data_IF_428702906289
#
_entry.id   IF_428702906289
#
_cell.length_a   1.000
_cell.length_b   1.000
_cell.length_c   1.000
_cell.angle_alpha   90.00
_cell.angle_beta   90.00
_cell.angle_gamma   90.00
#
_symmetry.space_group_name_H-M   'P 1'
#
loop_
_entity.id
_entity.type
_entity.pdbx_description
1 polymer ?
#
# COMPACT_ATOMS: atom_id res chain seq x y z
N UNK A 1 -24.79 -14.70 -22.37
CA UNK A 1 -24.23 -13.16 -21.82
C UNK A 1 -22.83 -12.95 -22.02
N UNK A 2 -22.63 -12.61 -23.05
CA UNK A 2 -21.06 -11.77 -23.26
C UNK A 2 -20.49 -10.78 -22.13
N UNK A 3 -19.69 -11.56 -21.45
CA UNK A 3 -19.15 -10.63 -20.88
C UNK A 3 -18.02 -9.44 -22.14
N UNK A 4 -18.56 -8.26 -21.66
CA UNK A 4 -17.42 -7.18 -22.26
C UNK A 4 -15.74 -7.50 -22.00
N UNK A 5 -15.33 -7.37 -23.09
CA UNK A 5 -13.79 -7.69 -22.91
C UNK A 5 -13.10 -6.88 -21.64
N UNK A 6 -13.41 -5.07 -21.34
CA UNK A 6 -12.96 -4.43 -20.50
C UNK A 6 -13.01 -4.70 -18.96
N UNK A 7 -14.40 -5.56 -18.73
CA UNK A 7 -14.81 -5.68 -17.40
C UNK A 7 -13.97 -6.41 -16.59
N UNK A 8 -13.55 -7.44 -17.23
CA UNK A 8 -12.40 -8.59 -16.70
C UNK A 8 -11.07 -8.37 -15.78
N UNK A 9 -10.51 -7.26 -16.63
CA UNK A 9 -9.27 -7.08 -16.27
C UNK A 9 -9.27 -5.94 -14.93
N UNK A 10 -10.42 -4.89 -15.08
CA UNK A 10 -10.86 -3.87 -13.83
C UNK A 10 -11.77 -5.47 -12.72
N UNK A 11 -12.22 -6.28 -12.88
CA UNK A 11 -12.57 -6.82 -12.12
C UNK A 11 -11.58 -7.69 -10.89
N UNK A 12 -10.59 -7.98 -12.30
CA UNK A 12 -9.19 -8.86 -11.80
C UNK A 12 -8.91 -7.75 -10.53
N UNK A 13 -8.62 -6.63 -11.22
CA UNK A 13 -7.84 -5.83 -10.36
C UNK A 13 -8.04 -5.54 -8.99
N UNK A 14 -9.90 -5.16 -9.08
CA UNK A 14 -10.32 -4.99 -8.07
C UNK A 14 -9.93 -6.28 -6.67
N UNK A 15 -10.18 -7.32 -7.55
CA UNK A 15 -9.91 -8.34 -6.49
C UNK A 15 -8.67 -7.98 -5.94
N UNK A 16 -7.34 -7.61 -6.46
CA UNK A 16 -6.19 -7.35 -5.95
C UNK A 16 -5.72 -6.39 -5.24
N UNK A 17 -6.91 -5.24 -5.81
CA UNK A 17 -6.91 -4.63 -4.35
C UNK A 17 -7.49 -4.36 -2.74
N UNK A 18 -8.44 -5.50 -2.89
CA UNK A 18 -8.70 -6.12 -2.11
C UNK A 18 -7.85 -6.75 -1.06
N UNK A 19 -7.22 -7.55 -1.97
CA UNK A 19 -5.87 -8.36 -1.29
C UNK A 19 -4.94 -7.50 -1.06
N UNK A 20 -4.34 -6.10 -1.83
CA UNK A 20 -3.33 -5.32 -1.56
C UNK A 20 -3.95 -5.08 0.35
N UNK A 21 -5.09 -4.25 0.52
CA UNK A 21 -5.87 -3.94 1.42
C UNK A 21 -5.56 -4.70 2.92
N UNK A 22 -5.52 -5.89 3.10
CA UNK A 22 -5.54 -7.28 3.80
C UNK A 22 -4.39 -7.02 4.21
N UNK A 23 -3.57 -7.36 3.06
CA UNK A 23 -1.82 -7.30 3.04
C UNK A 23 -1.07 -6.06 4.23
N UNK A 24 -1.63 -4.73 3.67
CA UNK A 24 -1.39 -3.96 4.22
C UNK A 24 -1.84 -3.97 5.63
N UNK A 25 -3.08 -3.76 6.03
CA UNK A 25 -3.51 -4.17 7.28
C UNK A 25 -2.73 -5.54 8.08
N UNK A 26 -2.43 -6.17 7.76
CA UNK A 26 -1.21 -7.31 7.93
C UNK A 26 0.16 -6.56 8.62
N UNK A 27 0.82 -5.69 8.01
CA UNK A 27 1.81 -5.72 7.61
C UNK A 27 2.87 -5.99 6.61
N UNK A 28 2.23 -6.83 5.82
CA UNK A 28 2.89 -7.86 4.78
C UNK A 28 3.30 -6.94 3.94
N UNK A 29 4.45 -6.06 3.61
CA UNK A 29 4.67 -5.06 3.02
C UNK A 29 5.45 -5.65 1.61
N UNK A 30 6.26 -7.37 1.59
CA UNK A 30 6.41 -8.10 0.64
C UNK A 30 5.25 -7.71 -0.07
N UNK A 31 4.59 -9.26 0.75
CA UNK A 31 2.98 -8.77 -0.56
C UNK A 31 2.35 -8.14 -1.29
N UNK A 32 2.49 -7.05 -0.33
CA UNK A 32 1.71 -5.95 -0.64
C UNK A 32 2.60 -5.54 -1.72
N UNK A 33 3.78 -5.39 -2.21
CA UNK A 33 4.51 -4.88 -3.29
C UNK A 33 5.00 -5.91 -4.68
N UNK A 34 4.14 -7.09 -4.39
CA UNK A 34 3.79 -8.24 -4.97
C UNK A 34 2.57 -8.31 -6.04
N UNK A 35 1.63 -8.11 -4.91
CA UNK A 35 0.52 -7.89 -5.42
C UNK A 35 -0.30 -5.99 -6.40
N UNK A 36 1.17 -5.41 -5.56
CA UNK A 36 0.86 -3.79 -6.79
C UNK A 36 1.58 -4.18 -7.71
N UNK A 37 2.56 -5.07 -7.91
CA UNK A 37 2.96 -5.71 -9.57
C UNK A 37 2.37 -6.00 -10.11
N UNK A 38 1.29 -7.13 -9.90
CA UNK A 38 0.59 -7.92 -10.34
C UNK A 38 -0.81 -6.88 -10.72
N UNK A 39 -1.35 -5.68 -10.21
CA UNK A 39 -2.68 -5.48 -10.12
C UNK A 39 -2.06 -4.14 -11.20
N UNK A 40 -1.30 -3.56 -11.50
CA UNK A 40 -0.70 -2.22 -12.28
C UNK A 40 -1.16 -2.58 -13.54
N UNK A 41 -0.54 -3.22 -14.33
CA UNK A 41 -0.71 -3.86 -15.84
C UNK A 41 -1.65 -3.98 -15.79
N UNK A 42 -3.09 -4.52 -15.20
CA UNK A 42 -4.44 -4.43 -15.29
C UNK A 42 -5.24 -3.06 -14.88
N UNK A 43 -4.70 -2.37 -14.53
CA UNK A 43 -5.25 -1.05 -14.16
C UNK A 43 -4.98 -0.23 -15.60
N UNK A 44 -3.89 -0.33 -15.75
CA UNK A 44 -3.12 0.96 -16.91
C UNK A 44 -3.40 0.34 -18.18
N UNK A 45 -4.61 -0.45 -18.49
CA UNK A 45 -4.95 -0.92 -19.61
C UNK A 45 -6.61 0.03 -19.99
N UNK A 46 -6.16 -0.09 -21.67
CA UNK A 46 -7.42 1.03 -21.79
C UNK A 46 -8.50 0.29 -21.57
N UNK A 47 -9.57 1.02 -20.88
CA UNK A 47 -10.79 0.29 -20.42
C UNK A 47 -11.96 1.96 -21.29
N UNK A 48 -13.23 0.42 -21.29
CA UNK A 48 -14.59 1.22 -22.07
C UNK A 48 -14.50 2.20 -21.06
N UNK A 49 -15.24 3.40 -21.61
CA UNK A 49 -15.53 4.40 -21.04
C UNK A 49 -16.67 4.68 -20.36
N UNK A 50 -17.73 3.56 -19.82
CA UNK A 50 -18.97 3.09 -19.69
C UNK A 50 -18.84 3.55 -18.16
N UNK A 51 -19.96 3.58 -17.53
CA UNK A 51 -20.40 3.44 -16.24
C UNK A 51 -20.01 2.49 -15.44
N UNK A 52 -20.23 1.04 -15.83
CA UNK A 52 -19.19 0.40 -15.00
C UNK A 52 -17.89 -0.06 -15.11
N UNK A 53 -17.32 0.83 -15.72
CA UNK A 53 -15.76 0.85 -15.32
C UNK A 53 -15.25 1.70 -15.05
N UNK A 54 -16.07 3.31 -14.84
CA UNK A 54 -15.72 4.01 -14.34
C UNK A 54 -16.25 3.58 -12.06
N UNK A 55 -17.13 2.64 -12.46
CA UNK A 55 -17.63 2.75 -11.06
C UNK A 55 -16.53 1.62 -10.51
N UNK A 56 -15.55 0.89 -11.14
CA UNK A 56 -14.95 -0.10 -10.83
C UNK A 56 -13.71 0.22 -10.64
N UNK A 57 -13.20 1.13 -11.36
CA UNK A 57 -11.96 2.90 -11.09
C UNK A 57 -11.90 3.22 -9.83
N UNK A 58 -13.86 3.97 -9.92
CA UNK A 58 -13.82 4.12 -8.51
C UNK A 58 -13.49 3.60 -6.96
N UNK A 59 -13.73 2.00 -6.93
CA UNK A 59 -13.60 1.52 -5.86
C UNK A 59 -12.42 0.71 -5.67
N UNK A 60 -11.52 1.05 -6.92
CA UNK A 60 -10.17 0.94 -7.03
C UNK A 60 -9.21 2.04 -6.03
N UNK A 61 -9.47 3.17 -6.48
CA UNK A 61 -9.03 4.19 -5.57
C UNK A 61 -9.62 4.41 -4.33
N UNK A 62 -10.62 3.82 -4.06
CA UNK A 62 -10.85 3.81 -2.69
C UNK A 62 -10.10 2.89 -1.74
N UNK A 63 -9.52 2.29 -2.68
CA UNK A 63 -8.83 0.92 -1.76
C UNK A 63 -7.50 1.21 -1.66
N UNK A 64 -7.24 2.26 -2.98
CA UNK A 64 -5.79 2.99 -3.02
C UNK A 64 -5.68 3.61 -1.79
N UNK A 65 -6.53 4.37 -1.92
CA UNK A 65 -6.41 5.62 -0.48
C UNK A 65 -6.16 5.41 0.72
N UNK A 66 -6.93 3.97 1.06
CA UNK A 66 -7.24 3.20 2.21
C UNK A 66 -6.04 2.71 2.52
N UNK A 67 -5.18 2.23 1.74
CA UNK A 67 -3.81 1.35 1.66
C UNK A 67 -2.78 2.36 1.64
N UNK A 68 -2.56 3.29 1.33
CA UNK A 68 -1.55 4.09 1.53
C UNK A 68 -2.00 5.13 2.91
N UNK A 69 -2.73 5.10 3.62
CA UNK A 69 -2.89 5.83 4.72
C UNK A 69 -2.19 4.65 5.38
N UNK A 70 -2.47 3.34 5.22
CA UNK A 70 -1.36 2.47 6.36
C UNK A 70 -0.32 2.87 6.42
N UNK A 71 -0.01 2.40 4.98
CA UNK A 71 1.35 2.52 4.55
C UNK A 71 1.84 3.86 5.13
N UNK A 72 1.58 4.91 4.69
CA UNK A 72 2.11 6.33 5.65
C UNK A 72 1.89 6.25 7.16
N UNK A 73 0.68 5.33 7.73
CA UNK A 73 1.09 5.42 9.03
C UNK A 73 2.26 4.70 9.27
N UNK A 74 2.34 3.48 9.16
CA UNK A 74 3.07 2.46 9.26
C UNK A 74 4.49 3.03 8.57
N UNK A 75 5.16 4.05 8.44
CA UNK A 75 6.40 4.59 8.05
C UNK A 75 6.35 5.29 8.98
N UNK A 76 5.56 6.46 9.48
CA UNK A 76 5.89 7.49 10.58
C UNK A 76 6.22 6.55 11.79
N UNK A 77 5.23 5.55 12.29
CA UNK A 77 5.82 4.68 13.10
C UNK A 77 7.25 3.95 13.15
N UNK A 78 7.46 3.71 12.10
CA UNK A 78 8.88 3.05 11.82
C UNK A 78 9.97 4.23 11.70
N UNK A 79 9.58 5.28 12.00
CA UNK A 79 10.76 6.58 11.91
C UNK A 79 10.68 7.29 13.16
N UNK A 80 9.35 7.16 14.19
CA UNK A 80 9.24 7.47 15.26
C UNK A 80 10.51 6.31 16.15
N UNK A 81 10.53 5.29 16.11
CA UNK A 81 11.16 4.09 16.71
C UNK A 81 12.81 4.48 16.22
N UNK A 82 12.89 4.63 15.21
CA UNK A 82 14.22 4.56 14.84
C UNK A 82 15.21 5.68 15.49
N UNK A 83 14.11 7.28 15.51
CA UNK A 83 14.52 8.37 16.18
C UNK A 83 15.08 7.93 17.28
N UNK A 84 14.03 7.38 18.41
CA UNK A 84 13.87 6.92 19.70
C UNK A 84 15.05 5.92 20.06
N UNK A 85 15.45 4.79 18.86
CA UNK A 85 16.60 4.53 19.37
C UNK A 85 17.57 4.89 19.50
N UNK A 86 17.77 5.92 18.50
CA UNK A 86 19.27 7.00 18.10
C UNK A 86 19.30 7.62 19.47
N UNK A 87 18.30 8.19 19.77
CA UNK A 87 18.63 8.94 20.94
C UNK A 87 18.73 8.08 22.10
N UNK A 88 17.81 7.30 22.23
CA UNK A 88 18.99 6.30 23.54
C UNK A 88 20.61 6.00 23.59
N UNK A 89 20.32 5.57 22.21
CA UNK A 89 22.33 5.21 21.87
C UNK A 89 23.16 6.33 22.07
N UNK A 90 22.67 7.46 21.77
CA UNK A 90 23.54 8.53 21.95
C UNK A 90 23.67 9.51 23.77
N UNK A 91 22.13 8.86 24.43
CA UNK A 91 21.99 9.45 26.06
C UNK A 91 23.18 8.12 26.63
N UNK A 92 23.29 7.27 25.78
CA UNK A 92 23.90 5.92 26.44
C UNK A 92 25.73 6.46 26.32
N UNK A 93 25.82 7.07 25.11
CA UNK A 93 27.38 7.78 24.89
C UNK A 93 27.64 8.65 25.83
N UNK A 94 26.74 9.20 25.92
CA UNK A 94 27.17 10.55 26.75
C UNK A 94 27.28 9.93 28.32
N UNK A 95 26.30 8.98 28.57
CA UNK A 95 26.92 8.69 30.45
C UNK A 95 27.86 7.73 30.36
N UNK A 96 28.62 7.64 29.04
CA UNK A 96 29.69 6.20 29.05
C UNK A 96 30.88 6.71 28.50
N UNK A 97 30.71 8.44 28.54
CA UNK A 97 32.50 9.03 28.25
C UNK A 97 32.31 9.48 30.06
N UNK A 98 33.29 9.32 30.56
CA UNK A 98 33.87 9.99 31.53
C UNK A 98 34.60 11.74 31.16
N UNK A 99 33.85 12.42 31.81
CA UNK A 99 34.44 13.83 31.56
C UNK A 99 35.76 14.21 31.72
N UNK A 100 36.37 14.62 30.54
CA UNK A 100 37.79 14.54 30.30
C UNK A 100 37.87 16.20 30.41
#
# INVERSE_FOLDING_TARGET
MSVAPGTAPLAQALVLSRDMLAAAQAADWALLAELEARREPLVMREHAPDGASRRQLGEILAYDRESAALVARARDEAAAQWQAARGRAQAIAAYGEPAR
#
